data_IF_172079469438
#
_entry.id   IF_172079469438
#
_cell.length_a   1.000
_cell.length_b   1.000
_cell.length_c   1.000
_cell.angle_alpha   90.00
_cell.angle_beta   90.00
_cell.angle_gamma   90.00
#
_symmetry.space_group_name_H-M   'P 1'
#
loop_
_entity.id
_entity.type
_entity.pdbx_description
1 polymer ?
#
# COMPACT_ATOMS: atom_id res chain seq x y z
N UNK A 1 8.97 -25.36 10.56
CA UNK A 1 8.66 -25.86 9.64
C UNK A 1 7.91 -25.21 8.16
N UNK A 2 6.96 -24.21 8.62
CA UNK A 2 6.11 -23.63 7.75
C UNK A 2 6.94 -22.52 6.98
N UNK A 3 8.32 -22.36 7.08
CA UNK A 3 9.01 -21.62 6.31
C UNK A 3 10.19 -22.45 5.75
N UNK A 4 9.88 -23.60 5.68
CA UNK A 4 10.84 -24.57 4.91
C UNK A 4 10.29 -24.76 3.41
N UNK A 5 8.99 -24.81 3.48
CA UNK A 5 7.60 -25.13 2.38
C UNK A 5 8.05 -24.15 1.26
N UNK A 6 7.85 -22.31 2.40
CA UNK A 6 7.73 -21.43 1.55
C UNK A 6 9.36 -21.38 0.74
N UNK A 7 10.25 -21.56 1.49
CA UNK A 7 11.89 -21.78 0.87
C UNK A 7 12.06 -22.65 0.04
N UNK A 8 11.70 -24.16 -0.33
CA UNK A 8 11.03 -25.12 -1.41
C UNK A 8 10.12 -24.79 -2.03
N UNK A 9 8.98 -23.97 -2.15
CA UNK A 9 8.52 -23.49 -3.41
C UNK A 9 9.75 -22.72 -3.89
N UNK A 10 9.77 -21.48 -3.32
CA UNK A 10 10.66 -20.36 -4.33
C UNK A 10 11.67 -21.11 -5.12
N UNK A 11 12.21 -21.90 -4.41
CA UNK A 11 13.53 -22.72 -4.63
C UNK A 11 13.47 -23.64 -6.00
N UNK A 12 12.32 -24.49 -5.91
CA UNK A 12 11.59 -24.83 -7.45
C UNK A 12 11.10 -24.13 -8.43
N UNK A 13 10.71 -23.06 -8.01
CA UNK A 13 10.78 -21.89 -9.12
C UNK A 13 11.81 -21.48 -9.81
N UNK A 14 13.01 -21.15 -8.98
CA UNK A 14 14.05 -20.64 -9.69
C UNK A 14 14.87 -22.12 -10.15
N UNK A 15 14.39 -23.26 -10.01
CA UNK A 15 14.62 -24.75 -10.53
C UNK A 15 14.59 -24.72 -11.79
N UNK A 16 13.38 -24.79 -12.28
CA UNK A 16 12.68 -25.12 -13.26
C UNK A 16 12.30 -24.10 -14.68
N UNK A 17 13.09 -22.92 -14.04
CA UNK A 17 13.62 -21.60 -15.45
C UNK A 17 15.09 -21.95 -16.20
N UNK A 18 15.62 -23.12 -16.44
CA UNK A 18 16.54 -23.32 -16.72
C UNK A 18 16.30 -23.88 -18.63
N UNK A 19 15.17 -23.74 -19.15
CA UNK A 19 15.06 -24.50 -20.24
C UNK A 19 13.96 -23.90 -21.40
N UNK A 20 14.10 -23.04 -22.07
CA UNK A 20 13.29 -22.70 -23.36
C UNK A 20 14.03 -21.73 -24.09
N UNK A 21 14.61 -21.87 -25.03
CA UNK A 21 14.72 -21.10 -26.40
C UNK A 21 14.43 -20.08 -26.93
N UNK A 22 14.96 -17.90 -27.33
CA UNK A 22 14.57 -17.73 -28.22
C UNK A 22 15.48 -17.44 -29.26
N UNK A 23 14.45 -17.84 -30.23
CA UNK A 23 15.06 -16.84 -31.53
C UNK A 23 14.16 -15.92 -32.30
N UNK A 24 15.03 -14.72 -32.81
CA UNK A 24 15.25 -14.68 -34.22
C UNK A 24 15.54 -12.51 -34.18
N UNK A 25 17.01 -12.67 -34.64
CA UNK A 25 17.66 -11.77 -35.15
C UNK A 25 18.61 -10.74 -34.36
N UNK A 26 18.69 -11.60 -33.28
CA UNK A 26 20.05 -11.59 -32.15
C UNK A 26 21.10 -12.51 -32.76
N UNK A 27 22.35 -11.53 -33.01
CA UNK A 27 23.65 -12.79 -32.57
C UNK A 27 23.51 -13.63 -31.53
N UNK A 28 23.93 -14.90 -32.06
CA UNK A 28 24.06 -16.31 -30.64
C UNK A 28 24.76 -15.29 -29.28
N UNK A 29 25.79 -15.12 -29.55
CA UNK A 29 26.32 -14.46 -28.51
C UNK A 29 25.32 -13.23 -27.54
N UNK A 30 24.76 -12.44 -28.21
CA UNK A 30 23.49 -11.42 -27.89
C UNK A 30 22.95 -11.67 -27.23
N UNK A 31 21.85 -13.56 -27.39
CA UNK A 31 21.12 -13.89 -27.16
C UNK A 31 21.19 -14.44 -25.69
N UNK A 32 22.62 -15.09 -25.62
CA UNK A 32 23.12 -15.45 -24.44
C UNK A 32 23.17 -14.32 -23.42
N UNK A 33 24.03 -13.55 -23.49
CA UNK A 33 24.08 -12.63 -22.49
C UNK A 33 22.94 -11.59 -22.27
N UNK A 34 21.57 -11.79 -22.97
CA UNK A 34 20.20 -11.55 -22.90
C UNK A 34 19.77 -12.77 -21.62
N UNK A 35 20.01 -14.09 -21.79
CA UNK A 35 19.85 -14.87 -21.23
C UNK A 35 20.24 -15.03 -19.95
N UNK A 36 21.44 -14.84 -19.82
CA UNK A 36 22.05 -14.61 -18.97
C UNK A 36 21.41 -13.28 -17.44
N UNK A 37 21.41 -12.15 -18.46
CA UNK A 37 21.08 -11.26 -17.70
C UNK A 37 19.80 -11.63 -17.07
N UNK A 38 18.66 -12.36 -17.93
CA UNK A 38 17.45 -12.15 -17.47
C UNK A 38 17.42 -12.98 -16.53
N UNK A 39 18.44 -14.36 -16.44
CA UNK A 39 18.34 -15.32 -15.33
C UNK A 39 18.78 -14.77 -13.68
N UNK A 40 19.92 -13.99 -14.00
CA UNK A 40 20.66 -13.24 -12.83
C UNK A 40 19.56 -12.41 -12.43
N UNK A 41 18.90 -11.41 -12.87
CA UNK A 41 17.84 -10.87 -13.07
C UNK A 41 16.57 -11.20 -11.91
N UNK A 42 16.43 -12.71 -11.97
CA UNK A 42 15.28 -13.36 -11.65
C UNK A 42 15.81 -14.42 -10.53
N UNK A 43 17.53 -14.38 -10.30
CA UNK A 43 17.87 -14.18 -8.83
C UNK A 43 17.92 -13.72 -8.20
N UNK A 44 18.34 -12.32 -8.52
CA UNK A 44 18.47 -10.87 -7.92
C UNK A 44 16.66 -10.64 -6.90
N UNK A 45 15.48 -10.87 -8.30
CA UNK A 45 13.99 -10.95 -7.69
C UNK A 45 13.89 -11.83 -6.64
N UNK A 46 14.54 -13.11 -6.69
CA UNK A 46 13.72 -14.23 -5.59
C UNK A 46 14.82 -13.85 -4.25
N UNK A 47 15.93 -13.46 -4.51
CA UNK A 47 16.55 -13.15 -3.20
C UNK A 47 16.28 -12.06 -2.31
N UNK A 48 15.97 -10.83 -2.94
CA UNK A 48 15.33 -9.79 -2.33
C UNK A 48 13.69 -10.24 -1.74
N UNK A 49 12.65 -11.32 -2.71
CA UNK A 49 11.34 -11.75 -1.91
C UNK A 49 12.13 -12.80 -0.77
N UNK A 50 12.92 -13.21 -0.53
CA UNK A 50 13.16 -14.07 0.16
C UNK A 50 13.66 -13.15 1.40
N UNK A 51 14.40 -12.27 1.42
CA UNK A 51 14.76 -11.31 2.23
C UNK A 51 13.51 -10.23 3.16
N UNK A 52 12.81 -10.17 1.68
CA UNK A 52 11.39 -9.22 2.08
C UNK A 52 10.38 -9.92 3.19
N UNK A 53 10.42 -11.47 3.21
CA UNK A 53 9.72 -12.45 3.30
C UNK A 53 10.25 -12.53 5.03
N UNK A 54 11.50 -12.45 5.13
CA UNK A 54 11.97 -13.37 6.08
C UNK A 54 12.47 -11.93 7.14
N UNK A 55 12.62 -10.77 6.95
CA UNK A 55 12.97 -9.37 7.61
C UNK A 55 14.39 -9.86 8.05
N UNK A 56 15.29 -10.39 7.97
CA UNK A 56 16.60 -10.94 8.08
C UNK A 56 17.23 -9.73 8.39
N UNK A 57 17.47 -8.54 7.23
CA UNK A 57 17.56 -7.44 6.84
C UNK A 57 16.43 -6.40 6.95
N UNK A 58 16.78 -4.94 7.35
CA UNK A 58 15.87 -3.93 7.20
C UNK A 58 15.29 -4.03 5.84
N UNK A 59 14.01 -3.76 5.61
CA UNK A 59 13.14 -3.53 4.03
C UNK A 59 14.09 -2.71 3.37
N UNK A 60 14.12 -1.31 3.62
CA UNK A 60 15.15 -0.16 2.66
C UNK A 60 16.69 -0.79 2.72
N UNK A 61 17.08 -1.38 3.45
CA UNK A 61 18.33 -1.82 2.70
C UNK A 61 18.21 -3.05 1.90
N UNK A 62 17.51 -3.91 1.92
CA UNK A 62 17.31 -4.90 0.85
C UNK A 62 16.92 -4.27 -0.35
N UNK A 63 15.93 -3.50 -0.18
CA UNK A 63 15.41 -2.47 -1.40
C UNK A 63 17.12 -1.90 -2.20
N UNK A 64 17.19 -1.13 -1.45
CA UNK A 64 18.34 -0.23 -2.12
C UNK A 64 19.85 -1.49 -2.15
N UNK A 65 19.78 -2.22 -1.68
CA UNK A 65 20.64 -3.40 -2.49
C UNK A 65 20.70 -3.95 -3.61
N UNK A 66 19.09 -4.13 -4.45
CA UNK A 66 18.81 -4.32 -5.48
C UNK A 66 19.73 -3.80 -6.62
N UNK A 67 19.39 -2.42 -6.33
CA UNK A 67 20.34 -1.40 -7.89
C UNK A 67 21.75 -1.53 -7.25
N UNK A 68 21.95 -1.72 -6.45
CA UNK A 68 23.79 -2.12 -6.35
C UNK A 68 24.15 -3.51 -6.92
N UNK A 69 23.31 -4.74 -6.64
CA UNK A 69 23.87 -5.99 -7.21
C UNK A 69 23.59 -5.68 -8.43
N UNK A 70 22.41 -5.43 -9.26
CA UNK A 70 22.32 -5.29 -10.39
C UNK A 70 23.30 -4.27 -11.51
N UNK A 71 23.66 -3.30 -11.06
CA UNK A 71 24.96 -2.81 -11.41
C UNK A 71 26.08 -3.63 -11.40
N UNK A 72 26.47 -4.30 -9.84
CA UNK A 72 27.87 -5.01 -10.02
C UNK A 72 27.61 -6.06 -10.83
N UNK A 73 26.53 -6.79 -11.31
CA UNK A 73 26.75 -8.00 -12.07
C UNK A 73 26.52 -7.51 -13.55
N UNK A 74 26.72 -6.57 -13.56
CA UNK A 74 26.89 -5.72 -15.31
C UNK A 74 25.35 -5.91 -16.26
N UNK A 75 23.80 -5.98 -15.47
CA UNK A 75 22.69 -6.72 -15.99
C UNK A 75 22.34 -5.04 -16.26
N UNK A 76 22.20 -3.59 -15.66
CA UNK A 76 22.19 -2.45 -15.95
C UNK A 76 23.22 -1.59 -15.81
N UNK A 77 23.15 -0.50 -16.11
CA UNK A 77 24.22 0.41 -16.33
C UNK A 77 24.06 1.47 -14.65
N UNK A 78 25.14 1.99 -14.06
CA UNK A 78 24.64 2.67 -12.90
C UNK A 78 23.73 3.40 -13.03
N UNK A 79 23.34 4.25 -14.15
CA UNK A 79 22.66 5.46 -14.45
C UNK A 79 20.98 5.08 -14.37
N UNK A 80 21.24 4.03 -14.65
CA UNK A 80 19.20 2.87 -14.73
C UNK A 80 19.57 2.03 -13.43
N UNK A 81 20.34 1.90 -13.18
CA UNK A 81 20.22 0.95 -11.72
C UNK A 81 19.58 1.49 -11.01
N UNK A 82 19.68 2.76 -10.41
CA UNK A 82 19.48 3.92 -10.05
C UNK A 82 18.69 4.92 -9.96
N UNK A 83 17.76 4.77 -11.27
CA UNK A 83 16.77 5.78 -11.78
C UNK A 83 15.51 5.82 -11.02
N UNK A 84 15.36 5.08 -10.54
CA UNK A 84 14.24 5.02 -9.36
C UNK A 84 14.14 5.71 -8.11
N UNK A 85 15.44 6.46 -8.01
CA UNK A 85 15.51 7.17 -7.04
C UNK A 85 15.42 8.80 -7.13
N UNK A 86 14.76 8.77 -8.58
CA UNK A 86 14.52 10.23 -9.53
C UNK A 86 13.08 10.33 -9.79
N UNK A 87 12.34 8.97 -9.91
CA UNK A 87 11.14 8.26 -10.31
C UNK A 87 10.49 9.46 -9.68
N UNK A 88 9.74 10.52 -10.70
CA UNK A 88 8.46 11.33 -10.35
C UNK A 88 7.31 10.83 -8.86
N UNK A 89 7.06 9.49 -9.20
CA UNK A 89 6.46 9.02 -7.83
C UNK A 89 6.74 8.77 -6.67
N UNK A 90 8.25 8.60 -6.46
CA UNK A 90 9.14 9.21 -5.41
C UNK A 90 8.94 10.34 -5.03
N UNK A 91 9.04 11.49 -6.06
CA UNK A 91 8.83 13.21 -5.43
C UNK A 91 7.69 13.29 -5.21
N UNK A 92 6.27 12.57 -5.85
CA UNK A 92 4.95 12.83 -5.08
C UNK A 92 5.09 12.42 -3.77
N UNK A 93 5.41 10.89 -3.37
CA UNK A 93 5.38 10.59 -2.13
C UNK A 93 6.13 11.22 -1.33
N UNK A 94 7.43 11.57 -1.30
CA UNK A 94 7.73 12.46 -0.14
C UNK A 94 7.00 13.74 -0.25
N UNK A 95 6.62 14.22 -1.48
CA UNK A 95 5.79 15.53 -1.01
C UNK A 95 4.79 15.49 -0.01
N UNK A 96 4.19 14.56 -0.62
CA UNK A 96 3.00 14.35 0.08
C UNK A 96 2.45 13.63 1.36
N UNK A 97 4.01 12.82 2.20
CA UNK A 97 4.17 12.46 3.67
C UNK A 97 4.21 13.73 4.05
N UNK A 98 4.73 14.90 3.70
CA UNK A 98 5.23 16.67 4.35
C UNK A 98 3.54 16.99 4.19
N UNK A 99 3.04 17.03 3.28
CA UNK A 99 1.52 17.76 3.39
C UNK A 99 1.08 17.32 4.25
N UNK A 100 0.19 15.94 4.31
CA UNK A 100 -0.31 15.01 5.42
C UNK A 100 0.64 15.45 6.58
N UNK A 101 1.84 15.41 7.00
CA UNK A 101 1.86 16.01 8.01
C UNK A 101 1.88 16.86 9.08
N UNK A 102 1.66 18.02 8.11
CA UNK A 102 1.01 19.75 8.70
C UNK A 102 -0.10 19.13 9.13
N UNK A 103 -1.29 18.75 8.42
CA UNK A 103 -2.56 18.63 9.23
C UNK A 103 -2.33 17.59 10.81
N UNK A 104 -1.69 16.48 10.94
CA UNK A 104 -0.83 15.95 11.83
C UNK A 104 -0.61 16.87 12.91
N UNK A 105 0.05 17.79 12.67
CA UNK A 105 0.74 18.69 13.25
C UNK A 105 0.51 20.20 14.22
N UNK A 106 -0.94 20.21 13.06
CA UNK A 106 -1.53 21.47 13.34
C UNK A 106 -2.97 20.80 14.30
N UNK A 107 -2.89 19.81 14.29
CA UNK A 107 -4.44 19.11 15.15
C UNK A 107 -5.37 19.33 14.35
N UNK A 108 -5.22 19.41 12.86
CA UNK A 108 -6.82 19.32 12.07
C UNK A 108 -7.41 18.04 11.97
N UNK A 109 -6.61 17.25 11.77
CA UNK A 109 -6.80 15.53 11.94
C UNK A 109 -7.73 15.40 13.38
N UNK A 110 -7.31 15.90 14.42
CA UNK A 110 -7.69 15.70 15.79
C UNK A 110 -8.74 16.44 15.63
N UNK A 111 -9.14 18.01 15.11
CA UNK A 111 -10.45 18.72 15.11
C UNK A 111 -11.79 17.85 14.50
N UNK A 112 -10.92 17.31 13.28
CA UNK A 112 -12.15 16.34 12.43
C UNK A 112 -12.97 15.59 13.22
N UNK A 113 -11.75 14.39 13.76
CA UNK A 113 -12.42 13.45 14.77
C UNK A 113 -13.26 13.71 15.83
N UNK A 114 -12.95 15.04 16.65
CA UNK A 114 -13.47 15.24 17.96
C UNK A 114 -14.85 16.00 17.51
N UNK A 115 -15.24 16.30 16.24
CA UNK A 115 -16.52 16.59 15.67
C UNK A 115 -17.43 16.01 15.18
N UNK A 116 -16.85 14.65 14.88
CA UNK A 116 -17.78 13.75 14.08
C UNK A 116 -18.08 13.04 15.65
N UNK A 117 -17.24 12.69 16.85
CA UNK A 117 -17.61 12.80 17.85
C UNK A 117 -19.30 12.96 18.48
N UNK A 118 -19.03 14.46 18.27
CA UNK A 118 -20.02 15.50 18.79
C UNK A 118 -21.16 15.14 18.08
N UNK A 119 -21.12 14.65 16.56
CA UNK A 119 -22.50 14.88 15.88
C UNK A 119 -22.78 13.32 16.08
N UNK A 120 -22.26 12.02 16.10
CA UNK A 120 -22.51 10.65 16.57
C UNK A 120 -23.12 10.66 17.45
N UNK A 121 -23.15 11.41 19.05
CA UNK A 121 -24.33 10.90 20.11
C UNK A 121 -23.91 9.57 20.67
N UNK A 122 -24.59 9.22 20.84
CA UNK A 122 -24.84 7.87 22.09
C UNK A 122 -25.11 6.43 21.47
N UNK A 123 -25.00 6.94 20.21
CA UNK A 123 -25.41 5.25 19.31
C UNK A 123 -24.01 4.91 18.96
N UNK A 124 -23.41 3.52 19.49
CA UNK A 124 -22.62 2.98 19.15
C UNK A 124 -21.85 2.19 17.47
N UNK A 125 -23.40 2.28 16.99
CA UNK A 125 -23.51 2.32 15.80
C UNK A 125 -23.15 3.61 14.38
N UNK A 126 -23.78 4.67 15.08
CA UNK A 126 -23.91 5.80 14.39
C UNK A 126 -21.85 6.44 14.79
N UNK A 127 -21.47 5.77 16.03
CA UNK A 127 -19.77 6.43 16.09
C UNK A 127 -19.27 5.56 15.52
N UNK A 128 -19.19 4.02 15.45
CA UNK A 128 -18.42 3.25 15.01
C UNK A 128 -18.53 3.70 13.60
N UNK A 129 -19.85 4.13 12.58
CA UNK A 129 -19.69 4.49 11.13
C UNK A 129 -19.00 6.13 11.46
N UNK A 130 -19.67 6.97 12.10
CA UNK A 130 -18.32 7.73 11.88
C UNK A 130 -17.19 7.79 12.09
N UNK A 131 -16.36 7.38 12.69
CA UNK A 131 -15.27 6.75 13.35
C UNK A 131 -14.19 6.39 11.65
N UNK A 132 -15.56 5.23 11.19
CA UNK A 132 -15.15 4.51 9.98
C UNK A 132 -15.00 5.97 8.78
N UNK A 133 -15.95 6.44 8.76
CA UNK A 133 -15.75 7.40 7.74
C UNK A 133 -15.24 8.38 7.52
N UNK A 134 -14.59 8.87 8.66
CA UNK A 134 -13.77 10.11 8.89
C UNK A 134 -12.23 9.28 8.64
N UNK A 135 -11.87 8.49 9.37
CA UNK A 135 -11.11 7.05 8.93
C UNK A 135 -10.17 6.73 7.65
N UNK A 136 -11.32 6.97 6.80
CA UNK A 136 -11.62 6.19 5.60
C UNK A 136 -11.24 7.87 4.77
N UNK A 137 -11.93 8.78 5.05
CA UNK A 137 -11.67 9.85 4.27
C UNK A 137 -10.13 10.52 4.80
N UNK A 138 -9.91 10.76 5.88
CA UNK A 138 -8.76 11.24 6.14
C UNK A 138 -7.86 10.29 5.34
N UNK A 139 -7.25 8.85 5.40
CA UNK A 139 -6.84 8.03 5.03
C UNK A 139 -6.76 7.89 3.74
N UNK A 140 -7.64 8.53 2.63
CA UNK A 140 -7.24 7.92 1.33
C UNK A 140 -6.53 9.61 0.77
N UNK A 141 -6.21 10.70 1.83
CA UNK A 141 -5.12 11.65 1.24
C UNK A 141 -3.72 11.64 2.41
N UNK A 142 -3.92 11.06 3.56
CA UNK A 142 -3.04 11.00 4.85
C UNK A 142 -2.63 9.23 4.75
N UNK A 143 -1.57 8.79 5.64
CA UNK A 143 -1.15 8.02 5.55
C UNK A 143 -2.09 6.95 6.90
N UNK A 144 -2.23 6.04 6.43
CA UNK A 144 -3.63 4.84 7.03
C UNK A 144 -2.79 5.29 8.72
N UNK A 145 -1.30 4.73 9.26
CA UNK A 145 -1.02 4.65 10.42
C UNK A 145 -1.27 6.03 11.06
N UNK A 146 -1.19 7.20 10.52
CA UNK A 146 -0.98 8.60 10.98
C UNK A 146 -2.54 8.70 11.05
N UNK A 147 -3.67 8.45 10.48
CA UNK A 147 -4.77 8.62 10.58
C UNK A 147 -5.62 7.89 11.73
N UNK A 148 -5.02 6.68 11.74
CA UNK A 148 -5.54 5.87 12.98
C UNK A 148 -4.23 6.28 14.53
N UNK A 149 -3.65 6.46 14.03
CA UNK A 149 -2.68 7.12 15.78
C UNK A 149 -3.61 8.30 16.02
N UNK A 150 -3.71 9.21 15.29
CA UNK A 150 -4.49 10.03 15.47
C UNK A 150 -6.20 9.94 16.09
N UNK A 151 -7.23 9.22 15.63
CA UNK A 151 -7.95 9.25 15.82
C UNK A 151 -8.25 7.86 16.94
N UNK A 152 -7.32 7.35 17.51
CA UNK A 152 -7.08 5.83 18.19
C UNK A 152 -7.44 6.69 19.96
N UNK A 153 -7.25 7.67 20.32
CA UNK A 153 -6.96 8.21 21.70
C UNK A 153 -8.62 8.71 22.15
N UNK A 154 -8.87 9.37 20.40
CA UNK A 154 -10.34 10.18 20.78
C UNK A 154 -11.31 9.19 20.69
N UNK A 155 -11.47 8.09 19.58
CA UNK A 155 -11.94 6.83 19.77
C UNK A 155 -11.82 5.72 21.06
N UNK A 156 -10.60 5.85 21.72
CA UNK A 156 -11.22 5.11 23.38
C UNK A 156 -11.78 6.02 24.10
N UNK A 157 -11.24 7.33 24.12
CA UNK A 157 -12.05 8.57 25.02
C UNK A 157 -13.81 8.04 24.36
N UNK A 158 -14.01 7.93 23.98
CA UNK A 158 -15.41 7.92 23.66
C UNK A 158 -15.87 6.96 23.95
N UNK A 159 -15.38 5.70 23.11
CA UNK A 159 -15.81 4.20 23.88
C UNK A 159 -16.09 3.74 25.41
N UNK A 160 -15.07 4.39 26.17
CA UNK A 160 -15.18 4.70 27.47
C UNK A 160 -15.94 5.50 28.04
N UNK A 161 -16.39 6.96 27.96
CA UNK A 161 -16.72 7.44 28.15
C UNK A 161 -18.58 6.86 28.33
N UNK A 162 -18.56 6.54 27.25
CA UNK A 162 -20.46 5.74 27.32
C UNK A 162 -20.16 4.33 27.33
N UNK A 163 -19.53 3.71 27.96
CA UNK A 163 -19.57 2.36 28.72
C UNK A 163 -19.45 1.28 27.58
N UNK A 164 -18.91 1.36 26.24
CA UNK A 164 -18.91 0.36 25.78
C UNK A 164 -17.28 0.15 25.46
N UNK A 165 -17.35 -1.33 24.65
CA UNK A 165 -16.13 -2.05 24.34
C UNK A 165 -15.23 -1.20 23.19
N UNK A 166 -13.93 -0.50 23.90
CA UNK A 166 -13.25 -0.19 22.84
C UNK A 166 -12.64 -1.22 21.65
N UNK A 167 -13.17 -2.45 21.54
CA UNK A 167 -12.93 -3.08 20.58
C UNK A 167 -13.57 -2.86 19.78
N UNK A 168 -15.04 -2.42 19.78
CA UNK A 168 -16.26 -2.42 18.65
C UNK A 168 -16.05 -0.60 18.13
N UNK A 169 -15.13 -0.38 18.45
CA UNK A 169 -14.60 0.71 17.73
C UNK A 169 -12.96 1.08 17.16
N UNK A 170 -12.35 0.69 17.53
CA UNK A 170 -10.70 0.50 17.40
C UNK A 170 -10.48 -0.39 16.28
N UNK A 171 -11.52 -1.61 16.14
CA UNK A 171 -10.86 -2.77 15.17
C UNK A 171 -11.64 -2.05 13.27
N UNK A 172 -12.74 -1.61 13.72
CA UNK A 172 -13.38 -0.77 12.30
C UNK A 172 -12.47 0.76 12.22
N UNK A 173 -12.01 1.49 12.97
CA UNK A 173 -11.17 2.11 12.70
C UNK A 173 -10.16 1.84 12.11
N UNK A 174 -9.07 1.07 12.07
CA UNK A 174 -7.96 0.45 11.87
C UNK A 174 -8.56 -0.05 9.92
N UNK A 175 -9.12 -1.24 10.06
CA UNK A 175 -9.67 -1.68 8.60
C UNK A 175 -10.01 -0.57 8.13
N UNK A 176 -10.67 0.30 8.42
CA UNK A 176 -11.61 1.34 7.48
C UNK A 176 -10.70 2.33 7.18
N UNK A 177 -9.30 2.62 7.67
CA UNK A 177 -7.78 3.66 7.61
C UNK A 177 -7.55 2.56 6.11
N UNK A 178 -7.13 1.29 6.51
CA UNK A 178 -6.90 0.73 5.65
C UNK A 178 -7.73 0.80 4.02
N UNK A 179 -8.63 0.68 4.25
CA UNK A 179 -9.82 0.71 2.90
C UNK A 179 -9.36 2.14 2.43
N UNK A 180 -9.65 3.11 3.28
CA UNK A 180 -9.70 4.26 2.93
C UNK A 180 -8.69 4.58 1.80
N UNK A 181 -7.65 4.27 2.65
CA UNK A 181 -5.95 4.46 1.64
C UNK A 181 -6.35 3.96 0.44
N UNK A 182 -6.98 2.86 -0.23
CA UNK A 182 -7.23 2.77 -1.81
C UNK A 182 -7.89 3.18 -2.35
N UNK A 183 -8.69 4.68 -1.96
CA UNK A 183 -9.70 5.57 -2.51
C UNK A 183 -8.49 6.29 -3.52
N UNK A 184 -7.46 7.01 -3.38
CA UNK A 184 -6.47 7.75 -4.34
C UNK A 184 -5.24 7.34 -4.34
N UNK A 185 -4.87 7.61 -5.29
CA UNK A 185 -3.16 7.41 -5.72
C UNK A 185 -2.28 7.63 -4.65
N UNK A 186 -2.50 8.36 -3.84
CA UNK A 186 -1.51 8.35 -2.69
C UNK A 186 -2.08 7.65 -1.38
N UNK A 187 -3.40 7.52 -0.82
CA UNK A 187 -3.60 6.80 -0.05
C UNK A 187 -3.00 5.93 1.03
N UNK A 188 -2.09 5.24 -0.46
CA UNK A 188 -1.04 3.92 0.16
C UNK A 188 -0.15 3.79 -0.70
N UNK A 189 1.06 3.16 -0.11
CA UNK A 189 2.12 2.71 -0.69
C UNK A 189 2.11 1.78 -1.77
N UNK A 190 1.27 0.86 -1.82
CA UNK A 190 1.22 -0.06 -3.32
C UNK A 190 0.29 0.53 -4.10
N UNK A 191 -0.44 1.55 -4.33
CA UNK A 191 -0.89 2.53 -5.34
C UNK A 191 0.06 3.05 -6.20
N UNK A 192 0.63 3.61 -5.14
CA UNK A 192 1.99 4.35 -6.34
C UNK A 192 3.27 3.72 -6.81
N UNK A 193 3.17 2.40 -6.69
CA UNK A 193 4.11 1.29 -6.54
C UNK A 193 3.63 1.03 -7.97
N UNK A 194 2.68 0.62 -7.84
CA UNK A 194 1.72 -0.01 -9.20
C UNK A 194 1.90 1.29 -10.14
N UNK A 195 1.46 2.29 -10.22
CA UNK A 195 1.57 3.24 -10.86
C UNK A 195 2.79 3.79 -11.49
N UNK A 196 4.11 3.04 -10.31
CA UNK A 196 5.59 3.48 -11.24
C UNK A 196 5.92 2.45 -11.71
N UNK A 197 5.41 1.03 -12.09
CA UNK A 197 5.33 0.07 -12.50
C UNK A 197 5.08 0.24 -13.73
N UNK A 198 4.01 1.00 -14.38
CA UNK A 198 3.23 1.24 -15.04
C UNK A 198 4.38 2.22 -15.91
N UNK A 199 4.74 3.28 -15.52
CA UNK A 199 5.63 4.32 -15.83
C UNK A 199 7.02 3.55 -16.03
N UNK A 200 7.71 2.73 -15.44
CA UNK A 200 9.21 2.40 -15.96
C UNK A 200 8.62 1.81 -17.72
N UNK A 201 7.44 1.29 -17.89
CA UNK A 201 6.67 0.05 -18.87
C UNK A 201 6.59 1.18 -20.31
N UNK A 202 6.77 2.35 -19.68
CA UNK A 202 6.24 3.42 -20.96
C UNK A 202 4.46 3.70 -21.12
N UNK A 203 4.25 2.44 -20.11
CA UNK A 203 2.38 2.60 -20.45
C UNK A 203 1.45 4.14 -19.87
N UNK A 204 0.49 4.24 -19.79
CA UNK A 204 -0.32 5.44 -19.23
C UNK A 204 -0.13 5.30 -17.52
N UNK A 205 -0.06 5.99 -16.60
CA UNK A 205 -0.21 5.80 -15.05
C UNK A 205 -1.29 5.99 -14.83
N UNK A 206 -1.82 5.81 -13.81
CA UNK A 206 -3.40 6.21 -13.29
C UNK A 206 -3.23 7.59 -12.77
N UNK A 207 -4.60 8.09 -13.01
CA UNK A 207 -4.90 9.17 -12.45
C UNK A 207 -4.74 9.40 -10.73
N UNK A 208 -5.38 10.67 -10.25
CA UNK A 208 -5.17 10.89 -8.93
C UNK A 208 -6.07 10.02 -7.92
N UNK A 209 -7.62 10.13 -8.92
CA UNK A 209 -8.65 9.53 -8.34
C UNK A 209 -9.41 8.49 -9.03
N UNK A 210 -8.44 8.15 -9.64
CA UNK A 210 -8.60 6.42 -10.33
C UNK A 210 -8.71 5.57 -9.72
N UNK A 211 -8.23 5.12 -9.03
CA UNK A 211 -7.94 4.45 -7.85
C UNK A 211 -9.40 4.42 -7.11
N UNK A 212 -10.18 5.74 -6.71
CA UNK A 212 -11.73 6.03 -6.46
C UNK A 212 -12.67 4.92 -7.07
N UNK A 213 -12.51 4.70 -8.05
CA UNK A 213 -13.25 3.78 -8.77
C UNK A 213 -13.83 2.71 -8.44
N UNK A 214 -12.50 1.95 -7.78
CA UNK A 214 -12.54 0.49 -6.99
C UNK A 214 -12.53 1.23 -5.20
N UNK A 215 -11.88 1.74 -4.84
CA UNK A 215 -11.85 2.16 -3.55
C UNK A 215 -13.36 2.56 -2.58
N UNK A 216 -13.67 3.22 -3.61
CA UNK A 216 -15.14 3.77 -3.02
C UNK A 216 -15.87 2.22 -2.77
N UNK A 217 -15.85 2.12 -3.69
CA UNK A 217 -17.09 0.86 -3.90
C UNK A 217 -16.29 -0.35 -2.39
N UNK A 218 -15.70 -0.65 -2.56
CA UNK A 218 -14.71 -1.36 -1.34
C UNK A 218 -14.65 -0.37 -0.19
N UNK A 219 -14.71 0.63 -0.06
CA UNK A 219 -14.49 1.10 1.16
C UNK A 219 -15.76 0.92 1.85
N UNK A 220 -16.98 1.32 1.28
CA UNK A 220 -18.54 1.05 1.61
C UNK A 220 -18.52 -0.34 1.62
N UNK A 221 -18.64 -1.34 0.92
CA UNK A 221 -18.63 -2.86 1.15
C UNK A 221 -17.86 -3.34 2.41
N UNK A 222 -16.51 -2.55 2.73
CA UNK A 222 -16.20 -2.63 3.93
C UNK A 222 -17.09 -2.31 5.01
N UNK A 223 -17.40 -1.15 5.07
CA UNK A 223 -17.63 -0.40 6.10
C UNK A 223 -19.33 -1.52 6.76
N UNK A 224 -20.22 -1.55 5.21
CA UNK A 224 -21.30 -2.40 5.67
C UNK A 224 -20.78 -3.83 5.97
N UNK A 225 -19.87 -4.36 5.74
CA UNK A 225 -19.71 -5.61 6.40
C UNK A 225 -19.15 -5.14 8.05
N UNK A 226 -18.77 -4.71 8.04
CA UNK A 226 -17.85 -4.18 9.53
C UNK A 226 -19.08 -3.61 10.82
N UNK A 227 -20.11 -2.91 9.85
CA UNK A 227 -21.50 -2.48 11.04
C UNK A 227 -22.50 -3.53 11.46
N UNK A 228 -22.40 -4.84 10.35
CA UNK A 228 -23.07 -5.66 10.26
C UNK A 228 -22.63 -6.94 11.02
N UNK A 229 -22.10 -7.87 9.77
CA UNK A 229 -21.70 -9.32 10.04
C UNK A 229 -20.05 -9.36 10.96
N UNK A 230 -18.92 -8.37 10.37
CA UNK A 230 -18.05 -7.65 11.12
C UNK A 230 -17.92 -7.27 12.74
N UNK A 231 -19.20 -6.78 13.33
CA UNK A 231 -19.40 -5.98 14.55
C UNK A 231 -19.61 -7.34 15.34
N UNK A 232 -20.04 -8.89 14.76
CA UNK A 232 -20.66 -9.71 15.64
C UNK A 232 -19.62 -10.69 15.81
N UNK A 233 -18.65 -10.69 14.56
CA UNK A 233 -17.22 -11.07 15.01
C UNK A 233 -16.13 -10.50 16.18
N UNK A 234 -16.65 -9.33 16.19
CA UNK A 234 -15.35 -8.55 17.22
C UNK A 234 -15.94 -8.98 18.38
N UNK A 235 -14.80 -9.32 19.54
CA UNK A 235 -14.79 -9.79 20.40
C UNK A 235 -15.50 -8.37 21.07
N UNK A 236 -16.68 -8.91 22.42
CA UNK A 236 -16.92 -8.18 23.64
C UNK A 236 -16.25 -8.12 24.98
N UNK A 237 -14.96 -7.40 24.57
CA UNK A 237 -14.17 -7.92 26.10
C UNK A 237 -14.00 -6.63 27.06
N UNK A 238 -13.95 -7.02 28.52
CA UNK A 238 -13.27 -5.49 29.42
C UNK A 238 -12.54 -4.91 28.59
N UNK A 239 -12.49 -3.56 28.83
CA UNK A 239 -11.50 -2.38 29.13
C UNK A 239 -10.33 -3.07 29.12
N UNK A 240 -9.51 -2.85 28.57
CA UNK A 240 -7.98 -3.17 29.33
C UNK A 240 -7.82 -1.66 30.16
N UNK A 241 -7.27 -2.53 31.58
CA UNK A 241 -6.94 -1.77 32.71
C UNK A 241 -5.90 -0.70 32.40
N UNK A 242 -6.43 0.82 32.66
CA UNK A 242 -6.04 1.71 32.31
C UNK A 242 -4.53 2.44 32.12
N UNK A 243 -3.76 1.51 31.92
CA UNK A 243 -2.61 2.87 31.98
C UNK A 243 -2.60 3.69 30.19
N UNK A 244 -3.33 3.47 29.35
CA UNK A 244 -3.39 4.63 28.08
C UNK A 244 -3.94 5.70 29.09
N UNK A 245 -5.15 5.73 30.20
CA UNK A 245 -5.77 7.19 30.90
C UNK A 245 -4.69 8.04 31.39
N UNK A 246 -3.43 7.61 31.50
CA UNK A 246 -2.77 8.26 32.42
C UNK A 246 -1.18 9.15 31.40
N UNK A 247 -1.70 9.27 30.30
CA UNK A 247 -0.66 9.86 29.18
C UNK A 247 -1.53 11.06 28.64
N UNK A 248 -2.93 11.16 29.18
CA UNK A 248 -3.93 12.22 28.50
C UNK A 248 -3.43 13.81 28.40
N UNK A 249 -1.98 14.00 29.39
CA UNK A 249 -1.62 14.91 29.52
C UNK A 249 -0.17 15.16 29.05
N UNK A 250 0.14 14.38 28.23
CA UNK A 250 1.22 14.36 26.90
C UNK A 250 1.01 15.07 25.91
N UNK A 251 1.62 16.36 26.32
CA UNK A 251 1.42 17.39 24.49
C UNK A 251 0.01 17.89 24.06
N UNK A 252 -0.26 18.70 24.94
CA UNK A 252 -1.71 19.39 24.18
C UNK A 252 -0.46 20.61 24.18
N UNK A 253 0.15 19.95 22.42
CA UNK A 253 0.41 21.39 21.08
C UNK A 253 -0.51 22.86 21.09
N UNK A 254 -0.10 23.74 21.77
CA UNK A 254 -0.96 24.93 21.47
C UNK A 254 -1.33 24.50 19.79
N UNK A 255 -2.91 24.68 20.31
CA UNK A 255 -3.92 24.74 18.62
C UNK A 255 -3.58 25.93 18.21
N UNK A 256 -3.02 26.49 17.08
CA UNK A 256 -2.82 27.64 16.15
C UNK A 256 -3.87 27.18 15.22
N UNK A 257 -5.06 28.40 15.62
CA UNK A 257 -6.29 28.21 14.46
C UNK A 257 -5.77 28.61 13.27
N UNK A 258 -4.76 29.76 12.99
CA UNK A 258 -4.35 30.47 11.73
C UNK A 258 -3.36 29.19 11.04
N UNK A 259 -2.65 28.17 11.47
CA UNK A 259 -1.93 27.41 10.64
C UNK A 259 -2.75 26.14 10.60
N UNK A 260 -4.13 26.25 11.17
CA UNK A 260 -5.01 24.61 10.57
C UNK A 260 -5.68 25.15 9.53
N UNK A 261 -5.92 26.14 9.59
CA UNK A 261 -6.13 27.00 8.28
C UNK A 261 -5.49 27.05 7.12
N UNK A 262 -4.12 27.52 7.30
CA UNK A 262 -3.30 27.35 6.33
C UNK A 262 -3.13 25.64 5.69
N UNK A 263 -2.81 25.02 6.81
CA UNK A 263 -2.54 23.22 6.58
C UNK A 263 -3.54 22.84 6.02
N UNK A 264 -4.53 23.03 6.04
CA UNK A 264 -5.94 22.68 5.78
C UNK A 264 -6.20 23.21 4.17
N UNK A 265 -6.01 24.60 3.90
CA UNK A 265 -6.01 24.73 2.45
C UNK A 265 -4.80 24.85 1.43
N UNK A 266 -3.35 24.19 2.13
CA UNK A 266 -2.19 23.83 1.40
C UNK A 266 -2.74 22.03 0.82
N UNK A 267 -3.13 21.49 1.80
CA UNK A 267 -3.71 20.46 1.34
C UNK A 267 -4.68 20.07 0.00
N UNK A 268 -6.46 21.16 0.77
CA UNK A 268 -6.98 21.22 -0.37
C UNK A 268 -6.50 21.80 -1.82
N UNK A 269 -5.50 22.75 -1.60
CA UNK A 269 -5.23 23.90 -3.05
C UNK A 269 -4.26 22.35 -3.74
N UNK A 270 -3.39 21.72 -3.22
CA UNK A 270 -2.76 20.49 -3.91
C UNK A 270 -3.86 19.28 -4.28
N UNK A 271 -4.53 19.00 -3.65
CA UNK A 271 -5.85 17.65 -3.96
C UNK A 271 -6.77 18.66 -5.06
N UNK A 272 -6.43 19.40 -5.44
CA UNK A 272 -7.62 20.03 -6.44
C UNK A 272 -6.69 20.31 -7.10
N UNK A 273 -5.32 20.53 -7.57
CA UNK A 273 -4.43 20.99 -8.52
C UNK A 273 -4.28 20.01 -9.47
N UNK A 274 -3.75 18.84 -8.01
CA UNK A 274 -3.75 17.04 -8.79
C UNK A 274 -5.29 16.56 -9.64
N UNK A 275 -6.15 16.78 -8.99
CA UNK A 275 -7.20 16.04 -9.57
C UNK A 275 -7.85 16.97 -10.63
N UNK A 276 -7.69 18.05 -11.07
CA UNK A 276 -7.85 18.85 -12.59
C UNK A 276 -6.36 19.14 -13.38
N UNK A 277 -5.14 17.94 -12.96
CA UNK A 277 -4.07 18.04 -13.72
C UNK A 277 -3.85 18.78 -14.30
N UNK A 278 -3.43 20.17 -13.51
CA UNK A 278 -3.18 21.73 -13.84
C UNK A 278 -1.37 21.61 -13.83
N UNK A 279 -1.45 20.90 -12.91
CA UNK A 279 1.15 20.91 -13.28
C UNK A 279 0.82 18.97 -13.03
N UNK A 280 2.25 18.35 -13.43
CA UNK A 280 2.49 17.24 -13.25
C UNK A 280 2.54 17.06 -11.24
N UNK A 281 1.48 15.97 -10.96
CA UNK A 281 1.56 15.76 -9.87
C UNK A 281 2.97 15.66 -8.59
N UNK A 282 4.10 15.26 -9.02
CA UNK A 282 5.05 15.77 -8.45
C UNK A 282 5.47 17.05 -7.97
N UNK A 283 4.77 17.59 -9.15
CA UNK A 283 5.13 19.31 -8.87
C UNK A 283 4.01 19.81 -7.61
N UNK A 284 3.27 19.37 -7.78
CA UNK A 284 1.99 19.75 -6.97
C UNK A 284 2.00 19.63 -5.28
N UNK A 285 2.69 18.08 -5.25
CA UNK A 285 3.13 17.91 -3.95
C UNK A 285 4.10 18.29 -3.22
N UNK A 286 5.02 18.81 -4.45
CA UNK A 286 6.57 19.32 -3.77
C UNK A 286 6.08 20.39 -3.39
N UNK A 287 5.60 21.50 -4.37
CA UNK A 287 5.18 22.74 -4.02
C UNK A 287 4.50 23.15 -2.85
N UNK A 288 3.66 21.98 -2.68
CA UNK A 288 2.90 21.68 -0.95
C UNK A 288 3.19 21.67 0.07
N UNK A 289 5.16 20.74 0.31
CA UNK A 289 5.22 20.56 1.10
C UNK A 289 6.26 21.67 1.18
N UNK A 290 6.72 22.43 0.16
CA UNK A 290 7.60 24.12 0.82
C UNK A 290 6.89 24.72 0.79
N UNK A 291 5.36 24.96 0.74
CA UNK A 291 4.53 25.99 1.42
C UNK A 291 4.62 25.46 3.30
N UNK A 292 4.20 24.16 3.57
CA UNK A 292 4.11 23.72 4.80
C UNK A 292 5.12 24.21 5.54
N UNK A 293 6.06 24.30 4.74
CA UNK A 293 7.47 24.92 5.58
C UNK A 293 7.89 26.39 5.72
N UNK A 294 7.04 26.79 4.27
CA UNK A 294 7.60 27.97 4.63
C UNK A 294 6.57 29.29 5.19
N UNK A 295 5.17 28.80 4.91
CA UNK A 295 3.87 29.35 6.02
C UNK A 295 4.32 29.15 7.73
N UNK A 296 5.51 28.01 7.97
CA UNK A 296 5.92 27.58 9.15
C UNK A 296 4.25 27.10 9.81
N UNK A 297 3.96 25.94 9.43
CA UNK A 297 3.03 25.26 9.61
C UNK A 297 3.79 23.54 10.00
N UNK A 298 4.70 23.17 9.13
CA UNK A 298 6.09 22.53 9.83
C UNK A 298 7.10 23.63 9.87
N UNK A 299 8.18 22.91 10.42
CA UNK A 299 9.65 23.48 10.53
C UNK A 299 10.51 21.98 9.83
N UNK A 300 11.72 22.61 9.31
CA UNK A 300 12.02 21.66 8.21
C UNK A 300 12.71 20.73 8.70
N UNK A 301 12.68 20.76 10.24
CA UNK A 301 13.30 19.37 10.69
C UNK A 301 12.22 18.17 11.46
N UNK A 302 10.59 18.96 11.00
CA UNK A 302 9.26 17.97 11.47
C UNK A 302 9.17 17.43 9.89
N UNK A 303 9.34 18.57 8.73
CA UNK A 303 9.41 17.61 7.23
C UNK A 303 10.67 16.64 6.92
N UNK A 304 11.26 17.17 7.24
CA UNK A 304 11.77 15.54 6.76
C UNK A 304 11.92 14.26 7.87
N UNK A 305 11.15 14.74 8.69
CA UNK A 305 11.21 13.41 9.93
C UNK A 305 9.51 12.92 9.57
N UNK A 306 8.80 13.85 8.60
CA UNK A 306 7.61 13.15 8.30
C UNK A 306 8.08 12.09 7.11
N UNK A 307 8.89 12.25 6.55
CA UNK A 307 8.50 11.09 4.98
C UNK A 307 9.51 10.01 5.55
N UNK A 308 8.73 8.71 5.49
CA UNK A 308 8.86 7.31 5.65
C UNK A 308 9.72 7.14 4.62
N UNK A 309 11.45 6.97 4.99
CA UNK A 309 12.20 6.44 4.22
C UNK A 309 12.53 4.75 3.77
N UNK A 310 11.63 4.73 4.58
CA UNK A 310 11.74 2.87 4.28
C UNK A 310 11.15 2.83 3.25
N UNK A 311 9.51 3.81 3.07
CA UNK A 311 8.82 3.66 1.81
C UNK A 311 9.64 4.11 0.62
N UNK A 312 10.09 5.30 0.42
CA UNK A 312 10.98 6.03 -0.40
C UNK A 312 11.91 4.99 -0.94
N UNK A 313 12.95 4.23 -0.38
CA UNK A 313 13.73 3.36 -0.40
C UNK A 313 13.32 1.93 -0.80
N UNK A 314 12.91 1.77 -0.65
CA UNK A 314 11.86 0.32 -0.95
C UNK A 314 11.34 1.27 -2.78
N UNK A 315 10.31 1.28 -2.85
CA UNK A 315 10.26 1.95 -3.71
C UNK A 315 11.48 2.47 -5.28
N UNK A 316 12.06 3.10 -4.76
CA UNK A 316 13.39 3.21 -5.37
C UNK A 316 13.81 1.85 -6.40
N UNK A 317 14.48 0.96 -4.91
CA UNK A 317 14.67 0.01 -5.57
C UNK A 317 14.23 -0.61 -6.08
N UNK A 318 13.00 -0.96 -6.24
CA UNK A 318 11.82 -2.17 -6.90
C UNK A 318 11.62 -1.45 -7.98
N UNK A 319 11.68 -0.10 -8.28
CA UNK A 319 11.01 0.56 -9.58
C UNK A 319 12.57 -0.08 -10.49
N UNK A 320 13.60 -0.12 -9.68
CA UNK A 320 15.07 -0.07 -10.81
C UNK A 320 15.00 -1.57 -10.93
N UNK A 321 14.46 -3.04 -10.16
CA UNK A 321 14.31 -4.27 -10.53
C UNK A 321 13.00 -4.04 -11.22
N UNK A 322 12.15 -3.57 -11.44
CA UNK A 322 10.99 -3.42 -12.48
C UNK A 322 11.26 -3.61 -13.89
N UNK A 323 12.23 -2.41 -13.72
CA UNK A 323 12.93 -1.77 -15.47
C UNK A 323 14.08 -2.84 -15.32
N UNK A 324 14.66 -3.54 -15.17
CA UNK A 324 15.59 -4.41 -15.39
C UNK A 324 15.15 -5.78 -15.76
N UNK A 325 14.02 -6.14 -15.44
CA UNK A 325 12.84 -7.60 -15.91
C UNK A 325 12.51 -7.07 -16.93
N UNK A 326 12.17 -6.13 -17.21
CA UNK A 326 11.41 -5.26 -18.97
C UNK A 326 12.44 -5.28 -19.75
N UNK A 327 13.55 -4.74 -19.46
CA UNK A 327 14.82 -4.63 -19.83
C UNK A 327 15.68 -6.26 -20.67
N UNK A 328 15.54 -6.92 -19.68
CA UNK A 328 16.52 -8.59 -19.62
C UNK A 328 15.60 -9.78 -20.36
N UNK A 329 14.15 -9.49 -20.58
CA UNK A 329 13.53 -10.15 -20.43
C UNK A 329 12.83 -11.09 -19.59
N UNK A 330 13.28 -11.24 -18.48
CA UNK A 330 13.06 -11.88 -17.43
C UNK A 330 11.78 -11.91 -16.76
N UNK A 331 10.93 -10.92 -16.79
CA UNK A 331 9.46 -11.10 -17.14
C UNK A 331 8.83 -11.75 -18.21
N UNK A 332 9.23 -11.69 -19.18
CA UNK A 332 8.84 -12.84 -20.12
C UNK A 332 8.98 -14.62 -19.71
N UNK A 333 10.21 -14.81 -19.36
CA UNK A 333 10.62 -15.98 -18.83
C UNK A 333 9.59 -16.16 -17.56
N UNK A 334 9.26 -15.36 -16.97
CA UNK A 334 8.31 -15.11 -15.84
C UNK A 334 6.58 -15.92 -16.50
N UNK A 335 6.07 -14.97 -17.29
CA UNK A 335 5.30 -15.06 -18.08
C UNK A 335 4.92 -16.30 -19.16
N UNK A 336 6.07 -17.01 -19.51
CA UNK A 336 5.63 -18.57 -20.20
C UNK A 336 6.03 -19.34 -19.19
N UNK A 337 6.44 -19.47 -18.34
CA UNK A 337 6.27 -20.17 -17.26
C UNK A 337 4.97 -20.28 -16.68
N UNK A 338 4.38 -18.89 -16.38
CA UNK A 338 3.11 -19.62 -15.85
C UNK A 338 1.41 -19.59 -16.96
N UNK A 339 1.85 -19.65 -18.01
CA UNK A 339 1.19 -19.70 -19.21
C UNK A 339 1.20 -21.20 -19.42
N UNK A 340 2.66 -21.70 -19.25
CA UNK A 340 3.08 -23.15 -19.41
C UNK A 340 2.24 -23.90 -18.77
N UNK A 341 1.99 -23.64 -17.35
CA UNK A 341 1.35 -24.04 -16.59
C UNK A 341 -0.36 -24.26 -16.41
N UNK A 342 -0.65 -23.09 -16.75
CA UNK A 342 -2.62 -22.42 -16.53
C UNK A 342 -2.88 -22.74 -17.69
N UNK A 343 -2.06 -23.06 -18.85
CA UNK A 343 -2.80 -22.81 -20.16
C UNK A 343 -2.70 -21.55 -20.85
N UNK A 344 -2.45 -21.63 -22.17
CA UNK A 344 -2.84 -20.22 -23.27
C UNK A 344 -3.83 -19.79 -23.47
N UNK A 345 -4.80 -20.50 -22.68
CA UNK A 345 -6.72 -20.26 -22.73
C UNK A 345 -7.11 -19.93 -21.30
N UNK A 346 -6.44 -19.75 -20.85
CA UNK A 346 -6.50 -19.00 -19.02
C UNK A 346 -7.38 -17.99 -19.17
N UNK A 347 -8.40 -17.77 -18.69
CA UNK A 347 -8.91 -16.70 -18.56
C UNK A 347 -8.23 -15.58 -17.64
N UNK A 348 -8.18 -14.49 -18.11
CA UNK A 348 -7.44 -13.58 -17.34
C UNK A 348 -8.12 -13.28 -15.57
N UNK A 349 -9.33 -13.58 -15.62
CA UNK A 349 -9.84 -13.76 -14.04
C UNK A 349 -9.46 -14.87 -13.19
N UNK A 350 -9.06 -16.06 -13.97
CA UNK A 350 -8.09 -16.94 -13.30
C UNK A 350 -6.87 -16.37 -12.23
N UNK A 351 -5.79 -15.48 -13.34
CA UNK A 351 -4.59 -14.84 -12.72
C UNK A 351 -5.00 -13.84 -12.12
N UNK A 352 -6.18 -12.58 -12.50
CA UNK A 352 -6.51 -11.68 -11.07
C UNK A 352 -6.98 -12.44 -9.72
N UNK A 353 -7.71 -13.39 -10.43
CA UNK A 353 -7.80 -14.15 -8.84
C UNK A 353 -6.49 -14.74 -8.26
N UNK A 354 -5.60 -15.64 -8.99
CA UNK A 354 -4.29 -16.06 -8.34
C UNK A 354 -3.46 -14.80 -7.75
N UNK A 355 -3.20 -13.67 -8.55
CA UNK A 355 -2.57 -12.38 -8.06
C UNK A 355 -3.07 -11.94 -6.71
N UNK A 356 -4.43 -11.45 -6.94
CA UNK A 356 -5.24 -11.09 -5.83
C UNK A 356 -5.25 -11.90 -4.52
N UNK A 357 -5.26 -13.12 -4.28
CA UNK A 357 -4.72 -14.02 -3.09
C UNK A 357 -3.13 -14.71 -2.61
N UNK A 358 -2.35 -14.09 -4.07
CA UNK A 358 -1.10 -14.20 -3.85
C UNK A 358 -0.63 -12.29 -2.99
N UNK A 359 -1.07 -11.44 -3.46
CA UNK A 359 -0.83 -10.28 -3.00
C UNK A 359 -1.69 -10.12 -1.89
N UNK A 360 -2.54 -10.40 -0.89
CA UNK A 360 -3.30 -10.18 0.13
C UNK A 360 -2.86 -11.07 1.25
N UNK A 361 -2.74 -12.30 0.56
CA UNK A 361 -1.58 -13.36 1.56
C UNK A 361 -0.15 -13.04 1.94
N UNK A 362 0.64 -12.72 1.15
CA UNK A 362 1.65 -12.24 1.13
C UNK A 362 1.76 -10.65 2.07
N UNK A 363 0.66 -9.49 2.04
CA UNK A 363 0.85 -9.25 2.72
C UNK A 363 0.52 -8.69 4.24
N UNK A 364 -0.17 -10.45 4.60
CA UNK A 364 -0.63 -10.54 6.22
C UNK A 364 0.39 -11.20 6.75
N UNK A 365 2.19 -10.96 6.47
CA UNK A 365 2.89 -11.15 6.86
C UNK A 365 3.78 -10.84 6.56
N UNK A 366 3.97 -9.28 5.67
CA UNK A 366 5.04 -8.26 5.50
C UNK A 366 4.29 -7.18 4.74
N UNK A 367 4.90 -6.32 4.92
CA UNK A 367 4.93 -4.89 4.50
C UNK A 367 4.06 -4.30 2.96
N UNK A 368 2.99 -3.87 2.81
CA UNK A 368 1.77 -3.58 2.06
C UNK A 368 2.45 -3.52 0.76
N UNK A 369 3.47 -2.76 1.21
CA UNK A 369 4.33 -2.00 -0.19
C UNK A 369 5.34 -3.14 -0.65
N UNK A 370 6.13 -3.38 0.26
CA UNK A 370 7.12 -4.99 0.16
C UNK A 370 6.13 -5.72 -1.04
N UNK A 371 5.15 -6.36 -0.34
CA UNK A 371 4.07 -7.19 -1.30
C UNK A 371 3.88 -6.57 -2.29
N UNK A 372 3.32 -5.55 -3.11
CA UNK A 372 3.21 -4.86 -4.13
C UNK A 372 4.42 -4.68 -4.87
N UNK A 373 5.46 -4.28 -4.09
CA UNK A 373 7.29 -4.26 -5.02
C UNK A 373 7.90 -5.58 -5.77
N UNK A 374 7.26 -6.53 -4.93
CA UNK A 374 7.58 -7.90 -5.35
C UNK A 374 6.72 -8.06 -6.88
N UNK A 375 5.30 -8.25 -6.12
CA UNK A 375 3.99 -9.01 -7.42
C UNK A 375 4.03 -7.76 -8.69
N UNK A 376 4.12 -6.13 -8.58
CA UNK A 376 3.88 -5.63 -9.56
C UNK A 376 4.49 -5.77 -11.00
N UNK A 377 6.31 -6.15 -11.00
CA UNK A 377 6.49 -6.45 -11.94
C UNK A 377 6.28 -7.52 -12.44
N UNK A 378 5.78 -9.13 -11.84
CA UNK A 378 5.41 -9.97 -11.93
C UNK A 378 4.06 -9.95 -12.98
N UNK A 379 3.38 -9.43 -11.97
CA UNK A 379 1.68 -9.12 -12.65
C UNK A 379 2.17 -8.94 -14.37
N UNK A 380 2.90 -7.40 -13.96
CA UNK A 380 3.08 -6.68 -15.71
C UNK A 380 3.48 -7.81 -16.73
N UNK A 381 4.27 -8.58 -16.44
CA UNK A 381 5.52 -9.65 -17.03
C UNK A 381 4.31 -10.72 -17.89
N UNK A 382 3.03 -10.98 -16.38
CA UNK A 382 2.00 -11.93 -17.34
C UNK A 382 0.79 -11.27 -17.84
N UNK A 383 0.67 -9.93 -17.32
CA UNK A 383 -0.21 -9.18 -18.40
C UNK A 383 0.12 -9.42 -19.99
N UNK A 384 1.51 -9.06 -19.85
CA UNK A 384 2.08 -8.67 -21.32
C UNK A 384 2.18 -9.78 -22.20
N UNK A 385 2.43 -11.01 -21.27
CA UNK A 385 2.75 -12.62 -21.78
C UNK A 385 1.32 -13.09 -22.24
N UNK A 386 -0.09 -13.08 -21.55
CA UNK A 386 -1.10 -13.30 -22.24
C UNK A 386 -2.06 -12.09 -22.51
N UNK A 387 -1.49 -10.88 -23.32
CA UNK A 387 -2.05 -9.73 -23.84
C UNK A 387 -3.27 -9.13 -23.45
N UNK A 388 -3.20 -9.27 -21.82
CA UNK A 388 -4.25 -8.89 -21.06
C UNK A 388 -3.98 -7.63 -20.93
N UNK A 389 -5.04 -6.75 -20.21
CA UNK A 389 -4.57 -5.34 -20.03
C UNK A 389 -3.86 -5.16 -18.32
N UNK A 390 -2.49 -4.70 -18.27
CA UNK A 390 -2.02 -4.40 -17.49
C UNK A 390 -2.23 -3.64 -15.77
N UNK A 391 -3.20 -2.74 -16.75
CA UNK A 391 -3.63 -1.70 -15.92
C UNK A 391 -4.84 -2.52 -15.05
N UNK A 392 -5.33 -3.36 -15.41
CA UNK A 392 -6.78 -4.22 -14.71
C UNK A 392 -5.64 -5.07 -13.23
N UNK A 393 -4.67 -5.73 -13.88
CA UNK A 393 -3.81 -6.66 -13.42
C UNK A 393 -3.53 -6.45 -11.69
N UNK A 394 -2.35 -5.08 -12.31
CA UNK A 394 -1.77 -4.05 -11.41
C UNK A 394 -2.76 -3.15 -10.18
N UNK A 395 -3.38 -2.75 -10.61
CA UNK A 395 -5.18 -2.39 -10.03
C UNK A 395 -5.22 -3.46 -9.01
N UNK A 396 -5.59 -4.60 -9.58
CA UNK A 396 -5.89 -5.79 -8.59
C UNK A 396 -4.79 -5.91 -7.45
N UNK A 397 -3.60 -5.79 -8.15
CA UNK A 397 -2.25 -6.12 -7.09
C UNK A 397 -2.29 -5.26 -5.83
N UNK A 398 -1.98 -3.61 -6.48
CA UNK A 398 -2.11 -2.46 -5.66
C UNK A 398 -3.50 -2.34 -4.57
N UNK A 399 -4.63 -3.25 -4.77
CA UNK A 399 -6.04 -2.84 -4.03
C UNK A 399 -5.47 -4.31 -2.68
N UNK A 400 -5.16 -5.23 -3.63
CA UNK A 400 -4.91 -6.69 -2.57
C UNK A 400 -3.58 -6.71 -1.98
N UNK A 401 -2.66 -5.79 -2.21
CA UNK A 401 -1.71 -5.25 -0.89
C UNK A 401 -2.14 -4.71 -0.10
N UNK A 402 -2.98 -3.97 0.13
CA UNK A 402 -3.51 -3.00 0.81
C UNK A 402 -4.57 -4.15 1.77
N UNK A 403 -5.05 -5.18 1.29
CA UNK A 403 -5.85 -5.70 1.99
C UNK A 403 -5.78 -6.50 3.45
N UNK A 404 -4.49 -5.93 4.30
CA UNK A 404 -4.17 -6.56 5.28
C UNK A 404 -4.44 -6.42 6.38
N UNK A 405 -5.69 -7.28 6.55
CA UNK A 405 -6.55 -7.66 7.31
C UNK A 405 -6.68 -8.31 8.19
N UNK A 406 -6.32 -9.83 7.90
CA UNK A 406 -6.33 -10.90 8.74
C UNK A 406 -5.24 -11.23 10.11
N UNK A 407 -4.32 -10.20 10.15
CA UNK A 407 -3.55 -10.19 11.07
C UNK A 407 -3.06 -8.66 11.70
N UNK A 408 -2.36 -9.05 12.70
CA UNK A 408 -2.01 -7.90 13.46
C UNK A 408 -0.62 -7.26 13.06
N UNK A 409 -0.39 -7.68 12.44
CA UNK A 409 1.36 -7.50 12.05
C UNK A 409 1.44 -7.12 10.54
N UNK A 410 0.62 -7.41 9.61
CA UNK A 410 0.59 -6.90 8.45
C UNK A 410 0.55 -5.19 7.74
N UNK A 411 0.53 -4.75 8.83
CA UNK A 411 -0.34 -3.28 9.00
C UNK A 411 -0.48 -2.29 10.08
N UNK A 412 0.73 -1.28 10.23
CA UNK A 412 1.01 -0.61 11.32
C UNK A 412 -0.38 -0.32 12.10
N UNK A 413 -1.59 -0.20 11.39
CA UNK A 413 -2.78 0.57 12.20
C UNK A 413 -3.53 -0.66 12.32
N UNK A 414 -3.17 -1.77 12.36
CA UNK A 414 -3.98 -3.07 13.20
C UNK A 414 -3.23 -3.04 13.94
N UNK A 415 -1.68 -3.30 14.32
CA UNK A 415 -1.03 -3.25 15.80
C UNK A 415 -1.21 -1.97 16.96
N UNK A 416 -1.09 -0.85 16.36
CA UNK A 416 -1.57 0.11 16.92
C UNK A 416 -2.97 0.02 17.91
N UNK A 417 -3.93 -0.55 16.99
CA UNK A 417 -5.09 -0.81 18.30
C UNK A 417 -5.20 -1.85 19.20
N UNK A 418 -4.25 -3.05 18.40
CA UNK A 418 -4.24 -4.63 19.14
C UNK A 418 -4.49 -4.43 20.61
N UNK A 419 -3.27 -3.77 21.57
CA UNK A 419 -3.35 -3.46 22.99
C UNK A 419 -4.61 -2.99 23.37
N UNK A 420 -4.73 -1.55 22.41
CA UNK A 420 -5.75 -0.73 23.58
C UNK A 420 -6.95 -1.44 23.17
N UNK A 421 -7.57 -2.27 22.02
CA UNK A 421 -8.81 -3.00 21.89
C UNK A 421 -8.72 -4.07 22.75
N UNK A 422 -7.50 -4.67 23.19
CA UNK A 422 -7.77 -6.01 24.07
C UNK A 422 -7.74 -7.01 23.00
N UNK A 423 -7.25 -7.00 21.60
CA UNK A 423 -7.49 -7.82 20.57
C UNK A 423 -6.27 -9.37 21.18
N UNK A 424 -6.77 -10.52 19.99
CA UNK A 424 -5.46 -11.42 19.77
C UNK A 424 -5.43 -11.40 18.65
N UNK A 425 -4.60 -12.34 18.24
CA UNK A 425 -4.52 -12.78 16.51
C UNK A 425 -5.19 -12.99 16.07
N UNK A 426 -6.58 -14.44 16.58
CA UNK A 426 -7.23 -14.96 16.11
C UNK A 426 -8.54 -14.11 15.83
N UNK A 427 -8.44 -12.71 16.35
CA UNK A 427 -9.83 -11.98 16.38
C UNK A 427 -9.50 -11.28 14.93
N UNK A 428 -8.28 -10.98 14.50
CA UNK A 428 -8.02 -10.26 13.07
C UNK A 428 -8.40 -11.43 12.23
N UNK A 429 -8.12 -12.70 12.40
CA UNK A 429 -8.72 -13.92 11.35
C UNK A 429 -9.68 -13.79 11.05
N UNK A 430 -10.96 -13.94 12.33
CA UNK A 430 -12.10 -13.87 12.66
C UNK A 430 -13.03 -12.83 11.73
N UNK A 431 -12.35 -11.51 11.80
CA UNK A 431 -12.85 -10.55 10.91
C UNK A 431 -12.27 -9.99 10.19
N UNK A 432 -10.85 -9.91 9.72
CA UNK A 432 -10.18 -9.88 8.48
C UNK A 432 -10.07 -11.16 7.30
N UNK A 433 -10.33 -12.26 7.70
CA UNK A 433 -10.81 -13.04 6.29
C UNK A 433 -11.73 -12.94 5.33
N UNK A 434 -13.21 -12.87 6.37
CA UNK A 434 -14.26 -12.48 5.86
C UNK A 434 -14.33 -11.25 4.90
N UNK A 435 -13.36 -10.17 5.39
CA UNK A 435 -13.05 -8.48 5.02
C UNK A 435 -12.64 -8.93 3.63
N UNK A 436 -11.69 -9.91 3.26
CA UNK A 436 -10.70 -9.85 2.32
C UNK A 436 -11.46 -10.56 1.46
N UNK A 437 -12.05 -11.21 1.69
CA UNK A 437 -12.80 -12.28 0.31
C UNK A 437 -14.22 -10.84 -0.13
N UNK A 438 -14.64 -10.05 0.85
CA UNK A 438 -15.22 -9.30 0.21
C UNK A 438 -14.72 -8.27 -0.95
N UNK A 439 -13.85 -7.88 -0.24
CA UNK A 439 -12.82 -7.02 -1.05
C UNK A 439 -12.17 -7.56 -2.32
N UNK A 440 -11.89 -8.96 -2.67
CA UNK A 440 -11.87 -9.63 -3.34
C UNK A 440 -13.37 -9.84 -4.42
N UNK A 441 -14.10 -10.10 -3.93
CA UNK A 441 -15.88 -10.05 -4.84
C UNK A 441 -15.78 -8.94 -5.53
N UNK A 442 -15.68 -7.61 -4.71
CA UNK A 442 -15.81 -6.43 -5.44
C UNK A 442 -14.64 -6.22 -6.29
N UNK A 443 -13.35 -6.72 -6.10
CA UNK A 443 -12.47 -6.62 -7.09
C UNK A 443 -12.63 -7.08 -8.63
N UNK A 444 -12.97 -8.50 -8.48
CA UNK A 444 -13.09 -9.10 -9.56
C UNK A 444 -14.49 -9.02 -10.52
N UNK A 445 -15.30 -7.86 -9.64
CA UNK A 445 -16.35 -7.36 -10.51
C UNK A 445 -16.43 -5.76 -11.08
N UNK A 446 -15.49 -5.24 -10.58
CA UNK A 446 -15.71 -3.87 -10.31
C UNK A 446 -14.47 -3.40 -12.12
N UNK A 447 -13.13 -4.49 -11.43
CA UNK A 447 -12.07 -3.86 -12.07
C UNK A 447 -12.00 -4.10 -13.22
N UNK A 448 -12.54 -5.69 -13.91
CA UNK A 448 -12.77 -6.13 -15.57
C UNK A 448 -14.00 -5.00 -16.01
N UNK A 449 -14.67 -3.92 -15.04
CA UNK A 449 -16.03 -3.15 -15.75
C UNK A 449 -15.06 -1.65 -15.65
N UNK A 450 -14.07 -1.45 -15.04
CA UNK A 450 -13.80 -0.08 -15.47
C UNK A 450 -12.44 -0.18 -16.50
N UNK A 451 -11.15 -1.30 -16.37
CA UNK A 451 -10.52 -1.38 -16.88
C UNK A 451 -10.70 -2.92 -17.88
N UNK A 452 -10.77 -2.90 -19.00
CA UNK A 452 -11.56 -4.13 -19.59
C UNK A 452 -10.01 -4.66 -19.73
N UNK A 453 -9.83 -6.23 -19.68
CA UNK A 453 -9.23 -7.01 -19.81
C UNK A 453 -8.29 -7.30 -20.99
N UNK A 454 -9.39 -6.96 -22.40
CA UNK A 454 -8.20 -6.92 -23.47
C UNK A 454 -8.45 -5.69 -24.34
#
# INVERSE_FOLDING_TARGET
MKKGIVFLLLMVLIFSFTTMAFAQEMTAEEAALQHKNAVTTLIILAVAAVLFITEIIPLAVTAMAVPVVLNLTGVVGAKEAFAGLYDTNVVLFAGMFVVGAALFETGVAKKIGDTVVRIAGTSEIKLAFGVMFIAAVLSSVLSNTGTTAVLLPVAIGIASSAGWSRGKVLMPLALAAGLGGTITLVGTPPNLLVNGVLGTAGLREFGFFEFGLIGIPLTLAGMVYLLTIGRKLIPDRPNPQDEFSKNEDADVKEVNPTKQFIATAILLGVVIIMTLDIIPLHVASTAGALLCVVTGTLSEKQAYRSIDWTTIFLFAGMLSLASAMDKTGAGKLIADYVIGVIGQDASPYVIMTAMFFLSAGLSQFMSNTASAALLAPIGLAIANGLGASPHAILMMIGIAASCAFATPVGTPPNTLVLGPGGFKFVDYIKVGVPLIVICYIVCIIVIPIVWPLY
#
